data_IF_186276017205
#
_entry.id   IF_186276017205
#
_cell.length_a   1.000
_cell.length_b   1.000
_cell.length_c   1.000
_cell.angle_alpha   90.00
_cell.angle_beta   90.00
_cell.angle_gamma   90.00
#
_symmetry.space_group_name_H-M   'P 1'
#
loop_
_entity.id
_entity.type
_entity.pdbx_description
1 polymer ?
#
# COMPACT_ATOMS: atom_id res chain seq x y z
N UNK A 1 4.85 8.01 10.92
CA UNK A 1 5.06 8.63 10.09
C UNK A 1 4.00 9.39 9.79
N UNK A 2 4.33 10.44 9.74
CA UNK A 2 3.46 11.83 8.95
C UNK A 2 3.93 11.99 7.64
N UNK A 3 4.65 11.78 6.80
CA UNK A 3 5.69 11.79 5.57
C UNK A 3 5.46 10.81 4.66
N UNK A 4 4.24 10.26 4.14
CA UNK A 4 4.18 9.61 3.42
C UNK A 4 3.32 9.65 2.46
N UNK A 5 3.09 9.56 1.28
CA UNK A 5 2.22 9.58 -0.10
C UNK A 5 0.72 9.40 0.60
N UNK A 6 0.58 8.48 1.72
CA UNK A 6 -0.69 8.03 1.93
C UNK A 6 -1.49 7.00 1.60
N UNK A 7 -0.85 6.24 0.70
CA UNK A 7 -1.18 5.16 0.16
C UNK A 7 -0.77 3.98 0.58
N UNK A 8 -1.19 2.14 0.41
CA UNK A 8 -0.76 1.36 0.83
C UNK A 8 -0.85 0.57 -0.48
N UNK A 9 0.43 0.38 -1.33
CA UNK A 9 0.25 0.27 -2.89
C UNK A 9 1.47 -0.93 -2.69
N UNK A 10 0.64 -2.00 -3.82
CA UNK A 10 1.87 -3.20 -4.16
C UNK A 10 3.02 -2.82 -4.83
N UNK A 11 3.27 -1.60 -5.48
CA UNK A 11 4.55 -1.21 -6.04
C UNK A 11 4.71 -1.59 -7.28
N UNK A 12 3.82 -1.33 -8.18
CA UNK A 12 3.75 -2.29 -9.51
C UNK A 12 4.91 -1.52 -10.58
N UNK A 13 5.46 -0.55 -9.92
CA UNK A 13 6.93 0.24 -10.39
C UNK A 13 7.56 -0.93 -10.40
N UNK A 14 7.95 -1.71 -9.09
CA UNK A 14 9.20 -2.85 -8.47
C UNK A 14 8.88 -3.98 -9.61
N UNK A 15 7.90 -4.48 -10.26
CA UNK A 15 7.76 -5.17 -11.08
C UNK A 15 8.28 -4.77 -12.48
N UNK A 16 8.78 -3.69 -12.69
CA UNK A 16 9.88 -3.44 -13.91
C UNK A 16 11.54 -3.80 -13.68
N UNK A 17 11.80 -4.25 -12.27
CA UNK A 17 12.82 -4.66 -11.92
C UNK A 17 13.15 -5.87 -11.18
N UNK A 18 11.97 -6.89 -11.47
CA UNK A 18 11.84 -8.16 -11.31
C UNK A 18 11.99 -8.34 -9.82
N UNK A 19 11.54 -7.31 -8.97
CA UNK A 19 11.36 -7.42 -7.59
C UNK A 19 9.95 -8.14 -7.10
N UNK A 20 9.61 -9.67 -7.57
CA UNK A 20 8.80 -10.47 -7.81
C UNK A 20 8.14 -10.74 -5.98
N UNK A 21 9.06 -10.83 -5.27
CA UNK A 21 9.13 -11.23 -3.81
C UNK A 21 8.78 -10.08 -3.07
N UNK A 22 8.96 -8.77 -3.60
CA UNK A 22 8.70 -7.49 -2.54
C UNK A 22 7.04 -6.98 -2.58
N UNK A 23 6.97 -7.12 -4.10
CA UNK A 23 5.41 -6.96 -4.86
C UNK A 23 4.09 -8.17 -4.10
N UNK A 24 4.98 -9.02 -4.47
CA UNK A 24 3.49 -10.12 -2.96
C UNK A 24 3.55 -9.60 -2.25
N UNK A 25 5.12 -9.75 -1.34
CA UNK A 25 4.44 -9.01 0.17
C UNK A 25 3.42 -7.70 0.08
N UNK A 26 3.83 -6.91 -1.15
CA UNK A 26 3.40 -5.56 -0.49
C UNK A 26 1.89 -5.75 -0.94
N UNK A 27 1.30 -6.86 -2.15
CA UNK A 27 0.39 -6.90 -2.35
C UNK A 27 -0.53 -8.03 -1.36
N UNK A 28 -0.06 -8.50 -0.24
CA UNK A 28 -0.93 -9.72 0.69
C UNK A 28 -1.00 -8.17 1.74
N UNK A 29 -0.01 -7.65 1.94
CA UNK A 29 -0.04 -6.49 3.75
C UNK A 29 -1.25 -5.35 3.01
N UNK A 30 -1.45 -5.29 1.62
CA UNK A 30 -2.76 -4.30 1.23
C UNK A 30 -3.59 -5.04 1.74
N UNK A 31 -4.15 -6.05 1.75
CA UNK A 31 -5.14 -7.22 1.93
C UNK A 31 -5.36 -6.92 3.37
N UNK A 32 -4.25 -7.62 4.02
CA UNK A 32 -3.80 -7.69 5.63
C UNK A 32 -4.76 -5.90 6.07
N UNK A 33 -4.40 -4.92 5.83
CA UNK A 33 -4.74 -3.57 6.08
C UNK A 33 -5.72 -3.04 5.49
N UNK A 34 -6.41 -3.67 4.53
CA UNK A 34 -8.33 -3.07 3.90
C UNK A 34 -9.00 -4.30 5.14
N UNK A 35 -8.47 -5.31 5.50
CA UNK A 35 -9.28 -6.21 6.26
C UNK A 35 -8.93 -5.38 7.61
N UNK A 36 -7.74 -5.29 8.64
CA UNK A 36 -7.81 -4.91 9.60
C UNK A 36 -7.99 -3.17 9.84
N UNK A 37 -8.03 -2.42 9.23
CA UNK A 37 -8.45 -1.27 8.95
C UNK A 37 -9.41 -0.70 8.05
N UNK A 38 -10.60 -1.02 7.58
CA UNK A 38 -11.36 -0.97 6.41
C UNK A 38 -12.19 0.40 6.86
N UNK A 39 -11.88 1.15 7.70
CA UNK A 39 -12.19 2.49 7.80
C UNK A 39 -11.46 3.45 7.65
N UNK A 40 -10.05 3.16 7.44
CA UNK A 40 -8.96 3.80 6.87
C UNK A 40 -8.17 3.47 5.80
N UNK A 41 -8.52 2.56 5.37
CA UNK A 41 -7.78 1.56 4.18
C UNK A 41 -9.13 1.47 3.02
N UNK A 42 -8.93 2.39 2.24
CA UNK A 42 -10.07 2.32 1.07
C UNK A 42 -9.46 1.86 -0.22
N UNK A 43 -9.98 1.37 -0.87
CA UNK A 43 -9.59 1.09 -2.60
C UNK A 43 -9.68 2.38 -3.44
N UNK A 44 -8.96 2.46 -4.39
CA UNK A 44 -8.26 3.63 -5.00
C UNK A 44 -8.09 2.98 -6.26
N UNK A 45 -8.85 3.74 -7.34
CA UNK A 45 -8.27 3.38 -8.66
C UNK A 45 -7.33 4.58 -9.13
N UNK A 46 -6.52 3.92 -9.79
CA UNK A 46 -5.83 4.31 -10.96
C UNK A 46 -5.89 4.52 -12.04
N UNK A 47 -5.73 5.79 -13.03
CA UNK A 47 -5.84 5.76 -14.59
C UNK A 47 -4.15 6.09 -15.12
N UNK A 48 -3.65 5.13 -15.53
CA UNK A 48 -2.75 5.23 -16.39
C UNK A 48 -2.97 5.31 -17.97
N UNK A 49 -2.84 6.93 -18.36
CA UNK A 49 -3.22 7.06 -19.64
C UNK A 49 -2.04 6.44 -21.10
N UNK A 50 -2.73 6.10 -21.87
CA UNK A 50 -1.93 5.32 -22.63
C UNK A 50 -2.14 5.93 -24.21
N UNK A 51 -0.92 6.20 -24.44
CA UNK A 51 -1.12 6.76 -26.49
C UNK A 51 -0.81 5.94 -27.45
N UNK A 52 0.28 5.20 -27.34
CA UNK A 52 0.77 4.05 -28.16
C UNK A 52 0.27 2.99 -28.40
N UNK A 53 0.60 1.82 -29.23
CA UNK A 53 -0.17 0.28 -28.81
C UNK A 53 0.91 -0.27 -28.12
N UNK A 54 2.07 -0.09 -28.50
CA UNK A 54 3.47 -0.94 -27.50
C UNK A 54 2.99 -0.16 -25.78
N UNK A 55 3.12 1.30 -25.44
CA UNK A 55 2.55 1.53 -24.24
C UNK A 55 1.75 0.50 -23.84
N UNK A 56 0.45 0.61 -24.36
CA UNK A 56 -0.91 -0.08 -23.82
C UNK A 56 -0.06 -1.19 -23.82
N UNK A 57 0.46 -1.96 -24.28
CA UNK A 57 0.59 -3.45 -24.08
C UNK A 57 1.60 -3.96 -23.30
N UNK A 58 2.73 -3.04 -22.70
CA UNK A 58 3.80 -3.13 -21.82
C UNK A 58 2.76 -3.57 -20.64
N UNK A 59 2.44 -1.92 -20.63
CA UNK A 59 1.70 -1.60 -18.99
C UNK A 59 0.51 -3.07 -18.76
N UNK A 60 -0.18 -3.26 -19.82
CA UNK A 60 -0.71 -4.67 -19.91
C UNK A 60 -1.02 -5.63 -19.08
N UNK A 61 0.58 -6.28 -19.76
CA UNK A 61 1.30 -7.54 -19.05
C UNK A 61 1.53 -7.34 -18.14
N UNK A 62 2.58 -5.69 -17.43
CA UNK A 62 2.78 -6.18 -16.25
C UNK A 62 1.35 -5.52 -14.79
N UNK A 63 0.34 -5.17 -15.63
CA UNK A 63 -0.70 -5.34 -14.56
C UNK A 63 -1.43 -6.55 -14.49
N UNK A 64 -0.99 -7.77 -15.61
CA UNK A 64 -1.71 -8.87 -15.70
C UNK A 64 -0.73 -9.78 -14.97
N UNK A 65 0.32 -9.07 -14.70
CA UNK A 65 1.30 -9.77 -13.57
C UNK A 65 1.09 -10.07 -12.04
N UNK A 66 0.94 -8.24 -11.93
CA UNK A 66 0.25 -7.76 -10.62
C UNK A 66 -0.93 -8.32 -10.23
N UNK A 67 -1.62 -8.55 -11.06
CA UNK A 67 -3.28 -8.78 -10.61
C UNK A 67 -2.96 -10.30 -10.65
N UNK A 68 -2.02 -11.29 -11.28
CA UNK A 68 -2.56 -12.78 -10.96
C UNK A 68 -0.79 -13.13 -9.75
N UNK A 69 -0.33 -11.85 -9.43
CA UNK A 69 0.86 -11.97 -8.12
C UNK A 69 -0.62 -11.72 -6.83
N UNK A 70 -1.18 -10.66 -7.09
CA UNK A 70 -2.31 -10.45 -6.02
C UNK A 70 -3.15 -11.29 -5.98
N UNK A 71 -3.50 -12.19 -6.58
CA UNK A 71 -4.30 -13.54 -6.49
C UNK A 71 -3.47 -15.03 -5.77
N UNK A 72 -2.32 -14.84 -6.12
CA UNK A 72 -1.70 -16.20 -5.78
C UNK A 72 -0.62 -15.72 -4.72
N UNK A 73 -1.21 -14.31 -3.85
CA UNK A 73 -0.16 -14.16 -2.82
C UNK A 73 -0.62 -15.01 -1.38
N UNK A 74 -0.15 -15.47 -0.80
CA UNK A 74 -0.02 -16.50 0.44
C UNK A 74 -1.55 -16.15 1.21
N UNK A 75 -2.05 -17.14 1.07
CA UNK A 75 -3.46 -17.11 1.94
C UNK A 75 -3.61 -16.48 3.41
N UNK A 76 -4.26 -15.59 3.55
CA UNK A 76 -4.64 -15.10 4.85
C UNK A 76 -5.36 -15.95 5.96
N UNK A 77 -5.24 -15.82 7.23
CA UNK A 77 -5.98 -16.52 8.15
C UNK A 77 -7.81 -16.41 8.28
N UNK A 78 -7.68 -15.14 7.65
CA UNK A 78 -9.00 -14.71 7.74
C UNK A 78 -9.32 -14.16 5.84
N UNK A 79 -11.14 -13.89 6.07
CA UNK A 79 -11.14 -13.67 4.84
C UNK A 79 -10.91 -11.88 4.47
N UNK A 80 -10.24 -11.46 3.60
CA UNK A 80 -10.07 -10.52 2.74
C UNK A 80 -10.51 -10.46 1.60
N UNK A 81 -11.02 -9.17 1.28
CA UNK A 81 -11.47 -9.18 0.05
C UNK A 81 -10.41 -8.44 -0.85
N UNK A 82 -10.45 -9.34 -2.44
CA UNK A 82 -9.39 -8.62 -3.33
C UNK A 82 -9.92 -7.17 -3.82
N UNK A 83 -8.77 -6.32 -4.12
CA UNK A 83 -9.29 -5.00 -4.92
C UNK A 83 -9.44 -5.94 -6.50
N UNK A 84 -10.20 -5.26 -7.06
CA UNK A 84 -10.66 -5.79 -8.84
C UNK A 84 -9.93 -5.32 -9.27
N UNK A 85 -9.76 -6.41 -10.58
CA UNK A 85 -8.68 -6.43 -11.50
C UNK A 85 -8.59 -4.88 -12.47
N UNK A 86 -7.43 -5.09 -12.71
CA UNK A 86 -7.22 -3.94 -13.62
C UNK A 86 -7.55 -4.12 -15.41
N UNK A 87 -8.40 -3.11 -15.50
CA UNK A 87 -9.50 -2.76 -16.68
C UNK A 87 -8.91 -1.78 -17.96
N UNK A 88 -9.16 -2.52 -18.93
CA UNK A 88 -8.76 -0.74 -20.21
C UNK A 88 -10.35 -0.06 -20.17
N UNK A 89 -10.11 1.17 -20.15
CA UNK A 89 -11.02 2.32 -20.68
C UNK A 89 -10.45 2.81 -21.92
N UNK A 90 -11.78 3.15 -22.59
CA UNK A 90 -11.62 4.00 -24.27
C UNK A 90 -11.25 5.40 -23.75
N UNK A 91 -11.11 6.22 -24.71
CA UNK A 91 -10.63 7.42 -24.52
C UNK A 91 -11.97 8.37 -23.59
N UNK A 92 -12.94 8.08 -24.30
CA UNK A 92 -14.06 9.03 -23.60
C UNK A 92 -14.87 8.72 -22.43
N UNK A 93 -14.34 6.59 -22.09
CA UNK A 93 -15.01 7.04 -20.75
C UNK A 93 -13.42 7.02 -20.09
N UNK A 94 -12.28 7.31 -20.19
CA UNK A 94 -10.99 7.95 -19.48
C UNK A 94 -11.64 9.36 -19.12
N UNK A 95 -12.11 10.24 -20.13
CA UNK A 95 -12.14 11.34 -20.00
C UNK A 95 -13.77 11.28 -19.23
N UNK A 96 -14.21 10.17 -19.02
CA UNK A 96 -15.80 10.72 -17.60
C UNK A 96 -15.41 10.55 -16.90
N UNK A 97 -14.52 9.33 -16.67
CA UNK A 97 -13.58 9.05 -15.23
C UNK A 97 -12.71 9.95 -14.61
N UNK A 98 -11.79 10.82 -15.53
CA UNK A 98 -11.35 11.70 -14.83
C UNK A 98 -11.10 12.98 -15.88
N UNK A 99 -12.04 13.82 -15.48
CA UNK A 99 -12.45 15.09 -16.87
C UNK A 99 -10.51 15.42 -17.63
N UNK A 100 -9.98 15.97 -16.58
CA UNK A 100 -8.91 16.69 -17.09
C UNK A 100 -7.95 16.05 -18.15
N UNK A 101 -8.35 14.12 -18.19
CA UNK A 101 -7.61 13.49 -19.28
C UNK A 101 -8.29 13.61 -20.36
N UNK A 102 -9.46 14.63 -21.01
CA UNK A 102 -10.26 15.22 -22.07
C UNK A 102 -9.18 16.63 -22.87
N UNK A 103 -8.55 17.01 -22.09
CA UNK A 103 -7.35 17.89 -22.63
C UNK A 103 -6.15 17.28 -22.64
N UNK A 104 -5.74 15.91 -22.98
CA UNK A 104 -4.65 14.94 -22.64
C UNK A 104 -4.56 14.22 -23.81
N UNK A 105 -3.31 14.47 -24.84
CA UNK A 105 -3.40 13.33 -25.90
C UNK A 105 -3.22 11.85 -25.96
N UNK A 106 -4.53 11.29 -25.62
CA UNK A 106 -4.55 10.00 -25.15
C UNK A 106 -5.39 9.03 -26.04
N UNK A 107 -5.06 7.67 -26.48
CA UNK A 107 -5.72 6.50 -26.64
C UNK A 107 -6.95 6.29 -26.29
N UNK A 108 -6.31 6.39 -24.77
CA UNK A 108 -7.46 5.64 -23.66
C UNK A 108 -6.72 5.60 -22.34
N UNK A 109 -6.79 4.54 -21.53
CA UNK A 109 -6.83 4.49 -20.32
C UNK A 109 -6.38 2.95 -19.92
N UNK A 110 -5.33 2.55 -18.92
CA UNK A 110 -5.54 1.72 -18.31
C UNK A 110 -5.43 1.44 -16.97
N UNK A 111 -6.92 0.93 -16.29
CA UNK A 111 -7.60 1.76 -14.50
C UNK A 111 -7.32 0.59 -13.88
N UNK A 112 -6.04 0.50 -12.58
CA UNK A 112 -5.90 -0.50 -11.77
C UNK A 112 -6.04 -0.06 -10.20
N UNK A 113 -6.19 -0.84 -9.16
CA UNK A 113 -6.56 -0.55 -7.80
C UNK A 113 -5.05 -0.94 -7.02
N UNK A 114 -5.17 0.01 -6.49
CA UNK A 114 -4.18 0.27 -4.50
C UNK A 114 -5.16 0.65 -3.71
N UNK A 115 -4.85 0.94 -2.32
CA UNK A 115 -5.07 1.54 -1.43
C UNK A 115 -4.96 3.19 -0.77
N UNK A 116 -6.07 4.01 -0.82
CA UNK A 116 -5.70 5.07 0.00
C UNK A 116 -5.59 4.90 1.16
N UNK A 117 -4.85 5.14 2.23
CA UNK A 117 -4.58 4.91 3.38
C UNK A 117 -4.53 7.05 3.76
N UNK A 118 -5.73 7.26 4.53
CA UNK A 118 -5.98 8.87 4.74
C UNK A 118 -5.83 9.39 5.81
N UNK A 119 -5.48 8.70 6.60
CA UNK A 119 -4.87 9.33 8.21
C UNK A 119 -3.31 8.09 8.16
N UNK A 120 -2.61 7.98 8.14
CA UNK A 120 -1.19 7.26 8.81
C UNK A 120 -1.16 7.72 10.27
N UNK A 121 -1.23 8.89 10.61
CA UNK A 121 -1.22 8.95 12.28
C UNK A 121 -2.12 8.00 13.05
N UNK A 122 -3.55 8.32 12.05
CA UNK A 122 -4.85 7.49 13.20
C UNK A 122 -4.51 6.32 12.90
N UNK A 123 -4.02 5.31 11.36
CA UNK A 123 -3.74 4.24 11.92
C UNK A 123 -2.52 3.48 12.81
N UNK A 124 -1.29 4.21 12.68
CA UNK A 124 -0.13 4.16 13.87
C UNK A 124 -0.48 4.52 15.19
N UNK A 125 -1.55 5.19 15.43
CA UNK A 125 -2.58 5.81 17.11
C UNK A 125 -2.98 4.03 17.05
N UNK A 126 -4.11 3.73 16.05
CA UNK A 126 -5.03 2.58 16.46
C UNK A 126 -3.99 1.32 16.54
N UNK A 127 -2.96 1.25 16.09
CA UNK A 127 -2.28 -0.05 16.26
C UNK A 127 -1.65 0.15 17.90
N UNK A 128 -1.00 1.46 18.35
CA UNK A 128 -0.51 1.48 19.84
C UNK A 128 -1.51 1.36 20.77
N UNK A 129 -2.77 1.77 20.28
CA UNK A 129 -4.00 1.33 21.18
C UNK A 129 -4.20 -0.27 21.06
N UNK A 130 -4.13 -0.84 20.08
CA UNK A 130 -4.46 -2.39 20.17
C UNK A 130 -3.23 -3.14 21.04
N UNK A 131 -1.91 -2.27 21.22
CA UNK A 131 -0.61 -3.04 21.88
C UNK A 131 -1.30 -3.04 23.38
N UNK A 132 -1.77 -1.81 23.68
CA UNK A 132 -2.02 -1.32 25.42
C UNK A 132 -3.07 -2.00 25.42
N UNK A 133 -4.06 -2.51 24.95
CA UNK A 133 -5.26 -3.33 25.17
C UNK A 133 -4.29 -4.66 25.30
N UNK A 134 -3.52 -4.85 24.48
CA UNK A 134 -2.71 -6.57 24.72
C UNK A 134 -1.97 -6.25 25.79
N UNK A 135 -1.53 -5.34 26.67
CA UNK A 135 -1.24 -4.99 28.21
C UNK A 135 0.18 -4.55 27.25
N UNK A 136 0.80 -3.92 26.37
CA UNK A 136 2.25 -3.27 26.15
C UNK A 136 2.18 -1.89 26.60
N UNK A 137 3.46 -1.81 27.88
CA UNK A 137 3.88 -0.11 28.22
C UNK A 137 3.98 0.56 27.12
N UNK A 138 3.41 1.71 26.69
CA UNK A 138 3.33 2.87 25.39
C UNK A 138 4.04 3.37 26.06
N UNK A 139 5.30 4.46 25.98
CA UNK A 139 5.88 5.75 26.37
C UNK A 139 5.65 6.80 25.08
N UNK A 140 5.62 7.83 24.84
CA UNK A 140 5.60 8.69 24.35
C UNK A 140 6.75 9.60 25.31
N UNK A 141 7.38 10.68 24.45
CA UNK A 141 7.78 12.02 24.83
C UNK A 141 8.84 11.46 25.55
N UNK A 142 9.35 9.74 25.19
CA UNK A 142 10.25 8.60 26.15
C UNK A 142 12.01 9.14 25.19
N UNK A 143 12.87 9.69 25.30
CA UNK A 143 13.89 9.95 24.54
C UNK A 143 14.81 8.31 25.04
N UNK A 144 15.34 7.80 24.30
CA UNK A 144 16.20 6.73 24.64
C UNK A 144 17.35 7.03 24.66
N UNK A 145 18.38 7.22 26.00
CA UNK A 145 19.79 7.65 26.54
C UNK A 145 20.71 6.97 26.38
N UNK A 146 19.98 5.45 26.82
CA UNK A 146 21.13 4.32 27.25
C UNK A 146 20.36 2.65 27.01
N UNK A 147 21.38 2.22 26.97
CA UNK A 147 21.09 0.67 26.58
C UNK A 147 21.82 0.05 27.99
N UNK A 148 21.10 -0.90 29.19
CA UNK A 148 22.09 -1.34 30.19
C UNK A 148 22.11 -2.50 30.01
N UNK A 149 23.62 -3.34 29.84
CA UNK A 149 24.16 -4.15 29.30
C UNK A 149 24.98 -5.34 30.32
N UNK A 150 25.05 -6.84 30.42
CA UNK A 150 25.55 -7.66 31.10
C UNK A 150 26.26 -8.32 29.96
N UNK A 151 27.77 -8.35 29.96
CA UNK A 151 28.57 -8.62 28.93
C UNK A 151 27.88 -8.07 27.53
N UNK A 152 27.71 -9.11 26.89
CA UNK A 152 27.28 -8.73 25.56
C UNK A 152 25.62 -8.45 25.23
N UNK A 153 24.92 -9.05 26.35
CA UNK A 153 23.60 -8.68 26.46
C UNK A 153 22.55 -7.57 26.76
N UNK A 154 22.12 -6.94 25.93
CA UNK A 154 21.28 -5.53 26.47
C UNK A 154 20.45 -6.45 27.54
N UNK A 155 20.14 -5.75 28.58
CA UNK A 155 18.94 -6.24 29.64
C UNK A 155 18.34 -5.18 29.91
N UNK A 156 18.01 -3.82 29.47
CA UNK A 156 17.34 -2.90 30.08
C UNK A 156 17.40 -1.59 28.82
N UNK A 157 17.14 -0.39 29.22
CA UNK A 157 16.59 0.56 28.28
C UNK A 157 16.67 1.81 29.66
N UNK A 158 17.34 2.84 29.34
CA UNK A 158 16.85 3.86 30.50
C UNK A 158 16.57 5.46 28.81
N UNK A 159 15.98 6.26 29.48
CA UNK A 159 14.73 7.06 29.01
C UNK A 159 14.49 8.30 30.02
N UNK A 160 14.65 9.44 29.37
CA UNK A 160 14.30 10.61 29.83
C UNK A 160 13.09 11.39 28.99
N UNK A 161 12.54 12.06 30.02
CA UNK A 161 10.83 12.62 29.68
C UNK A 161 11.44 14.08 28.65
N UNK A 162 10.81 13.91 27.76
CA UNK A 162 11.05 15.58 26.32
C UNK A 162 9.68 15.95 25.96
#
# INVERSE_FOLDING_TARGET
SGASSKMIHGGLRYLANLEIGLVREALRERRIWRHAAPHLVTPLPFLIPTSGWIDKLVLRVGLGLYDLLSLSAPKLPFAAPHLPRHSALSRKEAAATEPVLAGIATRGALRYYDCQMHMPERLAWEMLRGAAEAGATILNYAELTAFRQNGRQITGAEFIDR
#
